data_IF_661996487946
#
_entry.id   IF_661996487946
#
_cell.length_a   1.000
_cell.length_b   1.000
_cell.length_c   1.000
_cell.angle_alpha   90.00
_cell.angle_beta   90.00
_cell.angle_gamma   90.00
#
_symmetry.space_group_name_H-M   'P 1'
#
loop_
_entity.id
_entity.type
_entity.pdbx_description
1 polymer ?
#
# COMPACT_ATOMS: atom_id res chain seq x y z
N UNK A 1 -33.87 -26.29 -23.86
CA UNK A 1 -33.13 -27.31 -22.96
C UNK A 1 -31.21 -26.64 -22.92
N UNK A 2 -31.15 -25.57 -22.18
CA UNK A 2 -30.68 -24.85 -21.71
C UNK A 2 -29.25 -25.02 -22.26
N UNK A 3 -28.16 -24.07 -23.09
CA UNK A 3 -26.91 -23.73 -22.97
C UNK A 3 -26.49 -22.95 -21.77
N UNK A 4 -25.86 -23.87 -20.68
CA UNK A 4 -25.26 -23.44 -19.30
C UNK A 4 -23.98 -22.67 -19.87
N UNK A 5 -23.99 -21.14 -20.37
CA UNK A 5 -23.14 -20.40 -19.97
C UNK A 5 -21.99 -20.18 -18.88
N UNK A 6 -20.90 -20.68 -19.25
CA UNK A 6 -20.28 -20.28 -17.89
C UNK A 6 -19.66 -19.19 -17.63
N UNK A 7 -20.08 -18.26 -16.85
CA UNK A 7 -19.76 -17.27 -16.21
C UNK A 7 -18.52 -17.01 -16.09
N UNK A 8 -17.45 -17.07 -16.90
CA UNK A 8 -16.18 -16.18 -16.81
C UNK A 8 -16.13 -14.81 -15.90
N UNK A 9 -16.60 -15.26 -14.61
CA UNK A 9 -16.20 -13.63 -13.55
C UNK A 9 -15.03 -13.40 -13.31
N UNK A 10 -14.33 -12.89 -14.59
CA UNK A 10 -12.99 -12.13 -14.48
C UNK A 10 -13.34 -11.21 -13.55
N UNK A 11 -13.51 -11.75 -12.35
CA UNK A 11 -13.03 -10.78 -11.04
C UNK A 11 -11.61 -10.14 -11.03
N UNK A 12 -11.12 -8.93 -11.93
CA UNK A 12 -10.06 -8.49 -11.50
C UNK A 12 -9.97 -7.70 -10.50
N UNK A 13 -9.48 -8.30 -9.39
CA UNK A 13 -9.27 -7.44 -8.13
C UNK A 13 -8.36 -6.69 -7.94
N UNK A 14 -8.34 -5.21 -8.93
CA UNK A 14 -7.58 -4.51 -9.08
C UNK A 14 -7.32 -3.92 -7.59
N UNK A 15 -5.99 -4.45 -6.95
CA UNK A 15 -5.33 -3.64 -5.79
C UNK A 15 -6.54 -3.00 -4.85
N UNK A 16 -6.84 -4.10 -3.57
CA UNK A 16 -7.67 -3.30 -2.79
C UNK A 16 -6.76 -2.22 -1.93
N UNK A 17 -7.16 -1.52 -1.79
CA UNK A 17 -6.56 0.21 -1.12
C UNK A 17 -6.90 -0.11 0.49
N UNK A 18 -5.85 -0.18 1.21
CA UNK A 18 -6.05 0.47 2.71
C UNK A 18 -5.86 1.60 3.16
N UNK A 19 -6.69 2.55 3.97
CA UNK A 19 -6.73 3.97 4.43
C UNK A 19 -5.91 3.36 5.61
N UNK A 20 -4.76 3.76 6.19
CA UNK A 20 -4.20 3.98 7.26
C UNK A 20 -4.19 5.47 7.62
N UNK A 21 -4.41 5.87 9.37
CA UNK A 21 -4.70 7.65 9.55
C UNK A 21 -3.53 6.86 10.37
N UNK A 22 -2.34 7.84 10.25
CA UNK A 22 -0.90 8.14 11.00
C UNK A 22 -0.65 9.32 10.47
N UNK A 23 0.15 9.86 10.91
CA UNK A 23 0.47 11.55 10.76
C UNK A 23 -0.09 12.42 10.97
N UNK A 24 0.62 13.48 11.77
CA UNK A 24 0.10 14.88 12.12
C UNK A 24 0.35 15.75 10.20
N UNK A 25 -0.44 16.58 10.35
CA UNK A 25 -0.34 17.51 9.00
C UNK A 25 0.53 18.61 8.98
N UNK A 26 1.66 18.08 9.09
CA UNK A 26 3.03 19.09 8.80
C UNK A 26 2.90 20.08 7.65
N UNK A 27 3.42 21.18 7.61
CA UNK A 27 3.61 21.91 6.51
C UNK A 27 4.41 21.58 5.31
N UNK A 28 4.50 21.36 4.05
CA UNK A 28 4.90 21.38 2.59
C UNK A 28 6.49 21.48 2.19
N UNK A 29 7.27 22.53 3.61
CA UNK A 29 8.44 23.03 3.48
C UNK A 29 9.11 22.42 4.39
N UNK A 30 8.46 21.52 5.27
CA UNK A 30 8.92 21.03 6.50
C UNK A 30 9.68 20.12 6.44
N UNK A 31 8.71 18.58 5.31
CA UNK A 31 8.92 17.18 5.57
C UNK A 31 10.45 17.30 4.96
N UNK A 32 11.03 16.30 5.83
CA UNK A 32 12.41 16.27 5.33
C UNK A 32 13.11 15.42 4.59
N UNK A 33 14.03 14.93 3.95
CA UNK A 33 14.36 13.92 2.63
C UNK A 33 14.70 12.79 3.79
N UNK A 34 13.94 11.44 3.70
CA UNK A 34 14.98 10.31 4.13
C UNK A 34 16.00 9.48 4.25
N UNK A 35 16.91 10.38 4.32
CA UNK A 35 18.26 10.17 4.93
C UNK A 35 19.12 8.84 4.90
N UNK A 36 19.56 8.48 4.04
CA UNK A 36 20.16 6.62 4.33
C UNK A 36 20.43 6.45 5.68
N UNK A 37 21.10 7.21 6.65
CA UNK A 37 21.55 7.30 7.81
C UNK A 37 19.95 7.13 8.71
N UNK A 38 19.21 7.77 8.69
CA UNK A 38 17.69 7.66 9.56
C UNK A 38 17.35 6.28 9.11
N UNK A 39 17.70 5.89 7.62
CA UNK A 39 16.92 4.27 7.54
C UNK A 39 17.74 3.25 8.26
N UNK A 40 18.70 3.24 8.23
CA UNK A 40 20.04 2.82 9.33
C UNK A 40 19.47 2.34 10.69
N UNK A 41 19.18 3.81 11.22
CA UNK A 41 18.90 4.15 12.31
C UNK A 41 17.75 3.83 12.83
N UNK A 42 16.27 3.60 11.99
CA UNK A 42 14.99 3.34 11.94
C UNK A 42 15.17 1.81 12.67
N UNK A 43 16.20 1.00 11.20
CA UNK A 43 16.09 -0.07 11.19
C UNK A 43 16.79 -0.67 12.19
N UNK A 44 17.80 -0.43 12.62
CA UNK A 44 18.69 -0.71 13.77
C UNK A 44 17.79 -0.93 15.27
N UNK A 45 16.99 0.03 15.30
CA UNK A 45 15.69 0.17 16.35
C UNK A 45 14.93 -0.85 16.43
N UNK A 46 14.11 -1.37 15.00
CA UNK A 46 13.29 -2.82 15.07
C UNK A 46 13.96 -3.50 15.09
N UNK A 47 15.26 -3.62 14.51
CA UNK A 47 16.15 -5.14 15.31
C UNK A 47 16.25 -5.44 16.75
N UNK A 48 16.45 -4.57 17.23
CA UNK A 48 16.56 -4.22 18.94
C UNK A 48 15.21 -4.54 19.34
N UNK A 49 14.35 -4.31 18.94
CA UNK A 49 12.77 -4.61 20.00
C UNK A 49 11.83 -5.62 19.41
N UNK A 50 12.29 -5.87 18.48
CA UNK A 50 10.96 -6.89 17.80
C UNK A 50 12.59 -8.26 17.66
N UNK A 51 12.77 -8.80 18.31
CA UNK A 51 13.61 -9.51 18.20
C UNK A 51 12.98 -10.91 16.94
N UNK A 52 11.91 -10.75 17.07
CA UNK A 52 10.89 -12.03 15.95
C UNK A 52 9.82 -10.75 15.83
N UNK A 53 9.06 -11.68 14.54
CA UNK A 53 8.13 -10.92 13.20
C UNK A 53 8.25 -9.64 12.80
N UNK A 54 9.86 -9.10 12.79
CA UNK A 54 10.58 -8.55 12.03
C UNK A 54 10.49 -9.02 10.79
N UNK A 55 10.35 -7.86 9.66
CA UNK A 55 10.76 -8.36 7.84
C UNK A 55 11.57 -7.10 7.33
N UNK A 56 12.53 -7.80 6.62
CA UNK A 56 12.91 -6.93 5.69
C UNK A 56 11.70 -6.33 4.16
N UNK A 57 12.12 -5.12 4.42
CA UNK A 57 11.09 -4.57 3.47
C UNK A 57 12.81 -3.54 2.40
N UNK A 58 12.33 -3.30 1.41
CA UNK A 58 12.40 -2.52 0.34
C UNK A 58 12.05 -0.85 0.12
N UNK A 59 12.69 -0.36 0.32
CA UNK A 59 12.78 1.66 0.51
C UNK A 59 13.45 2.47 -0.77
N UNK A 60 12.41 2.84 -1.51
CA UNK A 60 13.01 3.85 -2.48
C UNK A 60 12.85 5.29 -1.80
N UNK A 61 14.12 5.79 -1.06
CA UNK A 61 13.91 6.82 -0.41
C UNK A 61 14.24 8.15 -0.98
N UNK A 62 13.73 9.26 -0.98
CA UNK A 62 13.57 10.72 -1.28
C UNK A 62 14.67 11.09 -1.17
N UNK A 63 16.33 10.53 -0.63
CA UNK A 63 17.70 10.83 -0.57
C UNK A 63 17.99 10.19 -2.05
N UNK A 64 17.11 9.55 -3.11
CA UNK A 64 17.73 9.40 -3.91
C UNK A 64 18.40 7.64 -4.15
N UNK A 65 18.10 6.70 -2.82
CA UNK A 65 18.75 5.45 -2.75
C UNK A 65 17.66 4.56 -2.66
N UNK A 66 17.71 3.56 -3.57
CA UNK A 66 16.78 2.15 -2.71
C UNK A 66 17.70 1.68 -1.71
N UNK A 67 17.29 1.61 -0.75
CA UNK A 67 17.79 0.37 0.08
C UNK A 67 16.96 -0.49 0.95
N UNK A 68 17.04 -1.29 1.88
CA UNK A 68 16.69 -2.11 2.84
C UNK A 68 16.63 -1.55 4.63
N UNK A 69 14.98 -2.05 4.90
CA UNK A 69 15.02 -1.59 6.37
C UNK A 69 14.30 -2.39 6.89
N UNK A 70 14.53 -3.07 7.88
CA UNK A 70 13.88 -3.81 9.03
C UNK A 70 12.40 -3.15 9.49
N UNK A 71 11.46 -4.13 9.20
CA UNK A 71 10.17 -3.15 9.88
C UNK A 71 9.92 -4.02 10.26
N UNK A 72 8.25 -3.52 11.75
CA UNK A 72 8.21 -4.64 12.33
C UNK A 72 6.31 -3.86 12.42
N UNK A 73 5.43 -4.94 13.32
CA UNK A 73 4.10 -4.55 13.52
C UNK A 73 3.94 -3.78 15.16
N UNK A 74 3.67 -3.09 15.26
CA UNK A 74 3.06 -2.10 16.12
C UNK A 74 2.62 -3.01 17.93
N UNK A 75 1.65 -3.64 16.98
CA UNK A 75 0.94 -4.75 18.09
C UNK A 75 1.19 -6.31 17.26
N UNK A 76 1.54 -6.56 18.52
CA UNK A 76 2.20 -8.38 18.27
C UNK A 76 0.83 -8.94 18.21
N UNK A 77 -0.48 -9.00 17.77
CA UNK A 77 -1.88 -9.51 17.47
C UNK A 77 -2.28 -9.14 16.47
N UNK A 78 -1.30 -7.68 15.84
CA UNK A 78 -2.01 -7.91 14.27
C UNK A 78 -0.48 -7.72 13.60
N UNK A 79 0.13 -9.12 13.63
CA UNK A 79 1.20 -9.24 12.57
C UNK A 79 1.42 -8.45 11.25
N UNK A 80 0.09 -8.38 10.36
CA UNK A 80 0.11 -8.13 8.95
C UNK A 80 0.18 -6.72 8.90
N UNK A 81 0.19 -6.23 10.41
CA UNK A 81 0.10 -4.80 9.98
C UNK A 81 1.65 -3.88 10.43
N UNK A 82 2.39 -3.67 9.35
CA UNK A 82 3.70 -2.86 9.59
C UNK A 82 3.67 -1.45 10.16
N UNK A 83 4.34 -1.16 10.97
CA UNK A 83 4.17 0.00 11.26
C UNK A 83 5.28 1.22 10.51
N UNK A 84 4.74 2.04 9.47
CA UNK A 84 5.91 2.63 8.73
C UNK A 84 6.04 4.05 9.40
N UNK A 85 5.14 4.72 10.17
CA UNK A 85 4.61 6.00 10.50
C UNK A 85 6.13 6.88 10.44
N UNK A 86 6.96 6.14 11.19
CA UNK A 86 8.43 7.34 11.32
C UNK A 86 9.14 7.36 9.72
N UNK A 87 8.57 6.87 8.56
CA UNK A 87 8.77 7.15 7.30
C UNK A 87 7.80 8.15 6.45
N UNK A 88 7.16 8.25 7.29
CA UNK A 88 6.18 9.17 6.71
C UNK A 88 5.45 10.27 7.54
N UNK A 89 5.92 11.37 7.53
CA UNK A 89 5.83 11.86 8.36
C UNK A 89 4.36 12.85 8.82
N UNK A 90 3.78 12.95 7.38
CA UNK A 90 2.34 13.50 7.03
C UNK A 90 1.45 12.54 6.55
N UNK A 91 1.95 11.16 6.98
CA UNK A 91 1.16 9.74 6.83
C UNK A 91 1.43 9.28 5.62
N UNK A 92 0.84 7.63 5.30
CA UNK A 92 0.91 7.18 4.49
C UNK A 92 -0.44 6.38 4.04
N UNK A 93 -0.60 5.55 2.75
CA UNK A 93 -1.43 4.89 2.24
C UNK A 93 -1.06 4.06 1.86
N UNK A 94 -1.73 2.43 1.94
CA UNK A 94 -0.93 1.16 1.71
C UNK A 94 -1.87 1.00 0.69
N UNK A 95 -1.37 0.00 -0.39
CA UNK A 95 -1.97 -0.85 -1.29
C UNK A 95 -1.92 -2.49 -1.61
N UNK A 96 -2.67 -2.98 -1.41
CA UNK A 96 -2.20 -4.46 -1.66
C UNK A 96 -2.41 -4.45 -3.16
N UNK A 97 -1.16 -5.49 -3.64
CA UNK A 97 -1.06 -5.94 -5.28
C UNK A 97 -1.05 -7.32 -5.21
N UNK A 98 -2.36 -7.79 -5.54
CA UNK A 98 -2.18 -9.53 -5.63
C UNK A 98 -1.92 -9.50 -7.28
N UNK A 99 -2.09 -8.30 -8.31
CA UNK A 99 -2.13 -9.07 -9.79
C UNK A 99 -0.92 -7.81 -10.19
N UNK A 100 -0.19 -8.52 -11.20
CA UNK A 100 0.60 -7.30 -11.69
C UNK A 100 0.05 -6.37 -12.33
N UNK A 101 -0.34 -4.99 -11.90
CA UNK A 101 -0.60 -3.61 -13.02
C UNK A 101 -0.44 -3.82 -14.19
N UNK A 102 -1.93 -3.30 -15.19
CA UNK A 102 -1.51 -3.46 -16.49
C UNK A 102 -1.90 -4.76 -17.07
N UNK A 103 -1.50 -5.73 -16.75
CA UNK A 103 -1.44 -6.96 -17.48
C UNK A 103 -2.27 -8.07 -16.88
N UNK A 104 -2.62 -7.75 -15.54
CA UNK A 104 -3.72 -8.23 -14.86
C UNK A 104 -3.39 -9.84 -14.45
N UNK A 105 -2.02 -10.25 -14.30
CA UNK A 105 -1.10 -11.36 -14.05
C UNK A 105 -1.39 -12.10 -12.20
N UNK A 106 -2.05 -12.87 -12.14
CA UNK A 106 -1.49 -13.35 -10.78
C UNK A 106 -0.11 -12.99 -10.00
N UNK A 107 0.23 -12.59 -9.36
CA UNK A 107 1.68 -12.47 -8.76
C UNK A 107 1.72 -13.73 -8.09
N UNK A 108 3.63 -14.09 -7.97
CA UNK A 108 3.85 -15.45 -6.93
C UNK A 108 3.25 -15.06 -5.02
N UNK A 109 3.59 -14.10 -4.93
CA UNK A 109 3.67 -13.50 -3.72
C UNK A 109 2.49 -12.35 -4.15
N UNK A 110 1.83 -11.40 -2.88
CA UNK A 110 1.30 -10.48 -2.37
C UNK A 110 2.35 -9.79 -2.33
N UNK A 111 2.15 -8.47 -2.48
CA UNK A 111 3.02 -6.81 -2.29
C UNK A 111 2.29 -6.22 -1.74
N UNK A 112 2.62 -5.55 -0.33
CA UNK A 112 2.29 -3.84 -0.41
C UNK A 112 2.83 -2.69 -0.56
N UNK A 113 2.63 -2.35 -0.81
CA UNK A 113 2.88 -0.26 -1.37
C UNK A 113 2.63 0.43 -0.33
N UNK A 114 3.41 1.01 0.18
CA UNK A 114 2.92 2.29 1.09
C UNK A 114 3.65 3.30 0.35
N UNK A 115 2.84 4.06 0.58
CA UNK A 115 3.12 5.75 -0.21
C UNK A 115 2.72 6.57 0.70
N UNK A 116 3.23 7.94 0.51
CA UNK A 116 2.93 9.21 1.19
C UNK A 116 1.37 9.68 0.91
N UNK A 117 0.68 9.67 2.18
CA UNK A 117 -0.32 10.16 2.15
C UNK A 117 -1.22 11.31 0.97
N UNK A 118 -0.65 12.33 0.65
CA UNK A 118 -0.30 13.25 -0.23
C UNK A 118 0.58 13.68 -0.53
N UNK A 119 0.94 12.97 -1.99
CA UNK A 119 2.38 12.73 -3.25
C UNK A 119 2.73 14.28 -3.50
N UNK A 120 1.37 14.56 -3.98
CA UNK A 120 1.83 16.27 -4.18
C UNK A 120 2.65 17.56 -3.01
N UNK A 121 2.58 16.97 -2.16
CA UNK A 121 2.79 17.81 -0.86
C UNK A 121 4.03 17.50 -0.87
N UNK A 122 5.02 16.10 -0.67
CA UNK A 122 5.86 15.43 -0.34
C UNK A 122 6.93 15.35 -0.85
N UNK A 123 8.43 15.39 -0.46
CA UNK A 123 9.36 15.61 -1.65
C UNK A 123 9.52 15.02 -2.47
N UNK A 124 10.44 15.13 -3.62
CA UNK A 124 10.45 14.83 -5.07
C UNK A 124 11.10 13.45 -4.84
N UNK A 125 10.67 11.95 -5.00
CA UNK A 125 11.99 10.73 -4.68
C UNK A 125 12.54 10.18 -5.75
N UNK A 126 13.64 10.99 -5.65
CA UNK A 126 15.13 10.82 -6.70
C UNK A 126 15.52 9.52 -6.77
N UNK A 127 15.12 8.51 -6.09
CA UNK A 127 14.76 6.84 -6.20
C UNK A 127 14.63 6.22 -6.92
N UNK A 128 12.85 6.67 -7.20
CA UNK A 128 11.56 6.46 -7.95
C UNK A 128 12.11 6.93 -9.66
N UNK A 129 12.41 8.24 -9.18
CA UNK A 129 12.55 9.13 -10.71
C UNK A 129 13.90 8.54 -11.28
N UNK A 130 15.02 8.09 -10.25
CA UNK A 130 16.20 7.29 -11.62
C UNK A 130 15.45 6.16 -11.69
N UNK A 131 14.95 5.02 -11.31
CA UNK A 131 14.37 3.70 -11.52
C UNK A 131 13.61 3.39 -12.44
N UNK A 132 12.62 4.22 -12.57
CA UNK A 132 11.05 4.14 -13.44
C UNK A 132 10.92 5.02 -14.36
N UNK A 133 11.90 6.54 -13.92
CA UNK A 133 11.72 8.09 -15.05
C UNK A 133 10.57 8.13 -14.37
N UNK A 134 9.86 8.62 -13.74
CA UNK A 134 8.38 8.91 -13.53
C UNK A 134 8.72 10.02 -12.05
N UNK A 135 8.60 11.02 -11.94
CA UNK A 135 8.55 11.64 -10.90
C UNK A 135 7.40 10.62 -9.59
N UNK A 136 7.42 11.00 -8.27
CA UNK A 136 6.70 10.54 -7.35
C UNK A 136 7.05 11.51 -5.84
N UNK A 137 6.18 11.85 -5.38
CA UNK A 137 6.61 12.61 -3.98
C UNK A 137 6.57 11.61 -2.96
N UNK A 138 7.27 11.78 -1.91
CA UNK A 138 7.46 10.73 -0.32
C UNK A 138 8.17 9.54 -0.85
N UNK A 139 8.26 9.23 0.31
CA UNK A 139 8.88 7.93 0.13
C UNK A 139 8.11 6.84 -0.33
N UNK A 140 8.69 5.37 -0.78
CA UNK A 140 8.27 4.33 -1.47
C UNK A 140 8.20 2.93 -0.75
N UNK A 141 7.60 2.35 -0.11
CA UNK A 141 8.52 0.83 0.81
C UNK A 141 7.42 -0.11 0.50
N UNK A 142 8.02 -1.05 -0.11
CA UNK A 142 7.68 -2.38 -0.78
C UNK A 142 7.89 -3.39 0.63
N UNK A 143 6.90 -4.49 0.98
CA UNK A 143 7.09 -5.06 1.75
C UNK A 143 6.15 -6.47 0.81
N UNK A 144 6.69 -7.71 1.44
CA UNK A 144 6.20 -8.77 0.65
C UNK A 144 5.77 -9.54 1.75
N UNK A 145 4.34 -10.12 1.30
CA UNK A 145 3.10 -11.18 2.00
C UNK A 145 3.14 -12.04 1.56
N UNK A 146 2.09 -13.14 2.33
CA UNK A 146 2.07 -14.41 1.54
C UNK A 146 0.73 -14.14 0.96
N UNK A 147 0.61 -15.41 0.08
CA UNK A 147 -1.07 -15.21 -0.32
C UNK A 147 -2.03 -15.47 0.34
N UNK A 148 -2.19 -15.02 1.70
CA UNK A 148 -3.31 -15.55 2.63
C UNK A 148 -4.81 -15.16 1.84
N UNK A 149 -5.64 -15.62 2.38
CA UNK A 149 -7.01 -15.13 2.37
C UNK A 149 -7.32 -13.84 3.14
N UNK A 150 -8.29 -12.89 2.66
CA UNK A 150 -8.86 -11.67 3.27
C UNK A 150 -8.60 -11.51 4.76
N UNK A 151 -9.33 -12.65 5.06
CA UNK A 151 -10.17 -13.17 6.63
C UNK A 151 -8.56 -14.16 6.75
N UNK A 152 -7.80 -14.33 6.53
CA UNK A 152 -6.50 -15.22 7.15
C UNK A 152 -5.22 -14.23 7.45
N UNK A 153 -4.38 -14.47 8.71
CA UNK A 153 -3.47 -13.79 9.03
C UNK A 153 -2.67 -14.18 8.11
N UNK A 154 -1.91 -12.67 7.47
CA UNK A 154 -0.87 -12.68 6.43
C UNK A 154 0.35 -13.28 7.12
N UNK A 155 1.12 -13.30 6.33
CA UNK A 155 2.57 -13.91 7.10
C UNK A 155 3.34 -12.87 6.12
N UNK A 156 4.62 -12.54 6.66
CA UNK A 156 5.40 -11.51 5.78
C UNK A 156 6.71 -12.13 5.46
N UNK A 157 7.23 -11.98 4.35
CA UNK A 157 8.59 -12.18 3.96
C UNK A 157 9.62 -11.19 3.97
N UNK A 158 11.06 -11.50 4.29
CA UNK A 158 11.90 -10.84 3.80
C UNK A 158 12.02 -10.29 2.18
N UNK A 159 12.60 -9.17 2.23
CA UNK A 159 12.99 -8.68 0.56
C UNK A 159 13.82 -9.14 0.34
N UNK A 160 14.34 -9.71 -0.75
CA UNK A 160 15.48 -10.10 -1.02
C UNK A 160 16.32 -8.93 -2.17
N UNK A 161 17.26 -9.17 -2.52
CA UNK A 161 18.26 -8.19 -3.48
C UNK A 161 17.46 -8.15 -5.03
N UNK A 162 17.05 -9.87 -5.50
CA UNK A 162 16.42 -9.97 -6.83
C UNK A 162 15.33 -9.59 -6.64
N UNK A 163 14.36 -9.46 -5.47
CA UNK A 163 13.18 -8.55 -5.77
C UNK A 163 12.93 -7.65 -6.48
N UNK A 164 14.21 -6.59 -6.87
CA UNK A 164 14.24 -5.71 -7.00
C UNK A 164 13.93 -5.78 -8.61
N UNK A 165 14.12 -6.50 -9.41
CA UNK A 165 13.84 -7.07 -10.96
C UNK A 165 12.85 -7.47 -10.97
N UNK A 166 12.19 -7.26 -10.19
CA UNK A 166 10.70 -7.33 -10.64
C UNK A 166 9.67 -6.34 -9.98
N UNK A 167 10.72 -5.28 -8.62
CA UNK A 167 9.95 -3.97 -7.87
C UNK A 167 10.34 -3.04 -9.04
N UNK A 168 10.76 -3.40 -9.54
CA UNK A 168 11.24 -1.40 -10.41
C UNK A 168 10.00 -1.82 -11.40
N UNK A 169 9.55 -2.66 -12.11
CA UNK A 169 8.83 -2.76 -13.59
C UNK A 169 7.63 -2.86 -12.81
N UNK A 170 7.25 -3.01 -11.59
CA UNK A 170 5.93 -3.62 -11.02
C UNK A 170 5.70 -1.85 -10.36
N UNK A 171 6.56 -1.44 -9.92
CA UNK A 171 6.48 0.20 -9.73
C UNK A 171 6.18 1.55 -10.77
N UNK A 172 6.45 1.08 -11.58
CA UNK A 172 6.65 1.56 -13.33
C UNK A 172 5.21 1.11 -13.47
N UNK A 173 4.79 0.29 -13.75
CA UNK A 173 3.72 -0.18 -13.84
C UNK A 173 2.34 0.11 -13.04
N UNK A 174 2.42 0.14 -11.92
CA UNK A 174 1.59 0.74 -10.60
C UNK A 174 1.22 2.37 -10.61
N UNK A 175 2.61 3.06 -11.05
CA UNK A 175 2.69 4.84 -11.39
C UNK A 175 1.48 5.13 -12.78
N UNK A 176 2.01 3.91 -13.91
CA UNK A 176 1.38 4.44 -14.51
C UNK A 176 -0.18 4.12 -14.74
N UNK A 177 -0.45 3.02 -14.21
CA UNK A 177 -1.81 3.07 -14.16
C UNK A 177 -2.31 4.13 -13.35
N UNK A 178 -1.97 4.35 -12.17
CA UNK A 178 -2.47 5.55 -11.51
C UNK A 178 -2.63 7.11 -11.84
N UNK A 179 -1.96 7.22 -12.54
CA UNK A 179 -1.79 8.03 -13.69
C UNK A 179 -2.57 8.12 -15.15
N UNK A 180 -3.22 6.87 -15.01
CA UNK A 180 -4.37 6.70 -16.26
C UNK A 180 -5.56 7.24 -16.04
N UNK A 181 -6.50 8.32 -17.41
CA UNK A 181 -7.51 9.16 -16.76
C UNK A 181 -8.65 7.61 -16.36
N UNK A 182 -8.61 6.69 -17.32
CA UNK A 182 -9.68 5.95 -17.07
C UNK A 182 -9.71 4.92 -15.83
N UNK A 183 -8.72 5.01 -14.86
CA UNK A 183 -9.19 4.71 -12.97
C UNK A 183 -10.10 5.52 -12.60
N UNK A 184 -10.01 7.04 -12.91
CA UNK A 184 -11.40 7.75 -12.46
C UNK A 184 -12.72 7.29 -12.69
N UNK A 185 -12.78 6.42 -13.66
CA UNK A 185 -14.54 6.07 -13.89
C UNK A 185 -15.15 4.91 -13.05
N UNK A 186 -13.56 4.07 -13.05
CA UNK A 186 -14.34 3.34 -11.96
C UNK A 186 -14.27 3.07 -10.43
N UNK A 187 -13.76 3.97 -10.04
CA UNK A 187 -13.88 4.76 -8.69
C UNK A 187 -15.21 5.34 -8.47
N UNK A 188 -15.58 5.99 -9.50
CA UNK A 188 -17.34 6.61 -9.03
C UNK A 188 -18.33 5.87 -8.60
N UNK A 189 -17.96 4.35 -8.99
CA UNK A 189 -19.03 3.28 -9.20
C UNK A 189 -18.95 2.49 -7.95
N UNK A 190 -18.23 2.65 -7.41
CA UNK A 190 -17.84 1.74 -5.95
C UNK A 190 -17.86 2.72 -5.14
N UNK A 191 -18.38 4.14 -4.69
CA UNK A 191 -18.98 5.51 -3.59
C UNK A 191 -20.06 6.06 -3.69
N UNK A 192 -21.01 4.85 -4.53
CA UNK A 192 -22.71 4.99 -4.66
C UNK A 192 -23.34 3.70 -4.19
N UNK A 193 -22.91 3.03 -2.62
CA UNK A 193 -24.02 1.88 -2.40
C UNK A 193 -23.47 1.73 -0.66
N UNK A 194 -23.10 2.16 0.06
CA UNK A 194 -23.00 2.40 1.45
C UNK A 194 -23.93 4.05 2.25
N UNK A 195 -24.69 4.43 1.70
CA UNK A 195 -25.60 5.53 2.36
C UNK A 195 -26.66 5.28 2.32
N UNK A 196 -28.04 3.75 2.14
CA UNK A 196 -29.28 4.30 2.15
C UNK A 196 -29.80 3.06 3.17
N UNK A 197 -28.98 2.51 4.66
CA UNK A 197 -29.66 1.62 4.78
C UNK A 197 -29.27 1.81 6.27
N UNK A 198 -29.67 2.81 6.90
CA UNK A 198 -30.45 3.00 8.23
C UNK A 198 -30.81 3.92 9.10
N UNK A 199 -31.61 4.71 9.55
CA UNK A 199 -32.61 5.25 10.09
C UNK A 199 -33.54 6.01 9.50
N UNK A 200 -35.35 5.57 9.77
CA UNK A 200 -36.00 5.85 10.09
C UNK A 200 -37.11 4.86 10.18
N UNK A 201 -37.16 4.26 11.76
CA UNK A 201 -38.13 3.51 12.22
C UNK A 201 -38.63 4.13 13.28
N UNK A 202 -39.40 5.06 13.57
CA UNK A 202 -40.64 5.57 14.50
C UNK A 202 -41.68 5.94 14.27
N UNK A 203 -42.60 5.07 14.65
CA UNK A 203 -44.14 5.22 14.96
C UNK A 203 -45.33 6.29 14.04
N UNK A 204 -45.93 5.29 13.44
CA UNK A 204 -47.28 5.58 14.13
C UNK A 204 -48.26 4.78 13.07
N UNK A 205 -49.30 3.54 13.59
CA UNK A 205 -50.70 3.45 13.07
C UNK A 205 -51.06 1.94 13.97
N UNK A 206 -51.78 1.04 14.72
CA UNK A 206 -53.13 2.12 15.62
C UNK A 206 -53.93 1.18 15.87
N UNK A 207 -54.35 1.04 17.66
CA UNK A 207 -55.54 0.56 17.91
C UNK A 207 -55.54 -0.72 18.61
N UNK A 208 -55.95 0.37 19.79
CA UNK A 208 -57.43 -0.23 21.28
C UNK A 208 -57.37 0.16 22.51
#
# INVERSE_FOLDING_TARGET
MDASASSDSSDVVVARRWYFHGGSTISVEDEPLLLAKRVRELSTQVVKRHPAGRVKCLIFATCGRVMKGWLAPDDVTKVDVLNVSDYFPNGFVSYRITTFPVIGCRMAHDWRIFVAKIPSIAPNNLAVSGAVGHKWGGNVIFARYGNAAPDETEWMEDVSRQSLDLLVPLLDAWITEKRSPFHSITQLNSDVNISTRDVFNYDAEVGL
#
